data_IF_853119384422
#
_entry.id   IF_853119384422
#
_cell.length_a   1.000
_cell.length_b   1.000
_cell.length_c   1.000
_cell.angle_alpha   90.00
_cell.angle_beta   90.00
_cell.angle_gamma   90.00
#
_symmetry.space_group_name_H-M   'P 1'
#
loop_
_entity.id
_entity.type
_entity.pdbx_description
1 polymer ?
#
# COMPACT_ATOMS: atom_id res chain seq x y z
N UNK A 1 -7.20 15.54 27.06
CA UNK A 1 -7.23 17.29 26.81
C UNK A 1 -6.54 17.51 25.34
N UNK A 2 -5.68 17.14 24.61
CA UNK A 2 -4.97 16.84 23.54
C UNK A 2 -6.37 17.14 22.14
N UNK A 3 -7.29 15.85 22.07
CA UNK A 3 -7.73 16.20 21.28
C UNK A 3 -9.09 16.75 21.26
N UNK A 4 -9.84 17.67 21.95
CA UNK A 4 -10.44 18.57 22.48
C UNK A 4 -10.25 19.33 21.71
N UNK A 5 -8.94 19.92 21.57
CA UNK A 5 -7.98 21.56 21.11
C UNK A 5 -7.88 21.01 19.17
N UNK A 6 -7.60 20.26 19.43
CA UNK A 6 -7.50 19.75 17.59
C UNK A 6 -9.47 19.46 16.77
N UNK A 7 -9.88 19.04 17.59
CA UNK A 7 -11.48 18.93 16.94
C UNK A 7 -12.01 20.65 16.91
N UNK A 8 -11.29 21.69 18.00
CA UNK A 8 -11.62 23.17 18.25
C UNK A 8 -11.22 23.85 17.10
N UNK A 9 -9.94 23.52 16.74
CA UNK A 9 -9.29 23.90 15.70
C UNK A 9 -10.20 23.58 14.80
N UNK A 10 -9.80 22.37 14.27
CA UNK A 10 -10.86 21.82 12.99
C UNK A 10 -12.02 22.54 12.41
N UNK A 11 -13.01 23.34 13.58
CA UNK A 11 -13.65 23.94 13.46
C UNK A 11 -14.15 25.20 13.26
N UNK A 12 -12.60 26.07 13.43
CA UNK A 12 -12.41 27.13 13.36
C UNK A 12 -11.85 27.37 11.75
N UNK A 13 -11.96 26.35 10.86
CA UNK A 13 -11.20 26.11 9.67
C UNK A 13 -11.90 26.88 8.58
N UNK A 14 -11.62 27.71 7.89
CA UNK A 14 -12.24 27.97 6.43
C UNK A 14 -12.96 26.41 5.86
N UNK A 15 -13.85 26.32 5.33
CA UNK A 15 -14.24 25.24 4.02
C UNK A 15 -13.33 24.73 3.49
N UNK A 16 -12.56 25.47 2.76
CA UNK A 16 -11.44 25.34 1.80
C UNK A 16 -10.66 24.25 2.83
N UNK A 17 -10.14 25.01 3.81
CA UNK A 17 -9.18 24.30 4.75
C UNK A 17 -9.72 23.10 5.22
N UNK A 18 -10.93 22.58 5.59
CA UNK A 18 -11.46 21.35 6.04
C UNK A 18 -11.34 20.49 4.73
N UNK A 19 -11.67 20.84 3.71
CA UNK A 19 -11.99 19.96 2.27
C UNK A 19 -10.34 19.45 1.90
N UNK A 20 -9.45 20.30 2.30
CA UNK A 20 -8.31 20.25 2.08
C UNK A 20 -7.72 18.85 2.91
N UNK A 21 -7.84 19.55 4.43
CA UNK A 21 -7.74 18.81 5.53
C UNK A 21 -8.19 17.14 5.58
N UNK A 22 -9.34 17.01 4.78
CA UNK A 22 -10.17 15.99 4.55
C UNK A 22 -9.22 14.89 3.52
N UNK A 23 -8.69 15.67 2.68
CA UNK A 23 -8.37 15.11 1.32
C UNK A 23 -6.75 14.53 1.68
N UNK A 24 -5.83 15.41 2.93
CA UNK A 24 -4.76 14.67 3.63
C UNK A 24 -5.14 13.96 4.11
N UNK A 25 -6.16 13.69 4.76
CA UNK A 25 -6.39 12.25 6.19
C UNK A 25 -6.52 11.28 4.74
N UNK A 26 -7.51 11.42 4.19
CA UNK A 26 -7.53 10.31 2.99
C UNK A 26 -6.40 9.44 2.45
N UNK A 27 -5.76 10.59 1.95
CA UNK A 27 -4.22 10.00 0.88
C UNK A 27 -3.65 9.48 2.29
N UNK A 28 -3.48 9.73 3.30
CA UNK A 28 -2.58 9.58 4.31
C UNK A 28 -3.13 7.71 4.56
N UNK A 29 -4.75 7.58 4.69
CA UNK A 29 -4.69 6.62 4.96
C UNK A 29 -4.91 5.29 3.89
N UNK A 30 -4.93 6.47 3.15
CA UNK A 30 -4.22 5.32 1.25
C UNK A 30 -2.97 4.63 1.65
N UNK A 31 -2.22 5.41 1.69
CA UNK A 31 -0.58 5.01 1.62
C UNK A 31 -0.24 4.41 3.09
N UNK A 32 -1.12 4.07 4.19
CA UNK A 32 -1.14 3.42 5.61
C UNK A 32 -1.66 2.02 5.29
N UNK A 33 -2.77 1.92 4.69
CA UNK A 33 -3.49 0.79 3.92
C UNK A 33 -2.47 0.36 2.96
N UNK A 34 -1.99 0.66 1.83
CA UNK A 34 -0.73 0.18 1.11
C UNK A 34 0.16 -0.96 2.05
N UNK A 35 0.49 0.13 3.19
CA UNK A 35 1.91 -0.29 3.51
C UNK A 35 0.95 -1.44 4.44
N UNK A 36 0.43 -1.69 5.21
CA UNK A 36 -0.23 -2.89 5.91
C UNK A 36 -0.44 -4.11 4.88
N UNK A 37 -1.05 -3.56 4.06
CA UNK A 37 -1.44 -4.80 3.05
C UNK A 37 0.21 -5.59 2.58
N UNK A 38 1.30 -4.79 2.53
CA UNK A 38 2.53 -5.33 1.64
C UNK A 38 3.37 -5.90 3.18
N UNK A 39 2.77 -5.26 4.29
CA UNK A 39 3.80 -6.23 5.65
C UNK A 39 2.96 -7.52 5.44
N UNK A 40 1.48 -7.50 5.46
CA UNK A 40 1.07 -8.88 5.46
C UNK A 40 1.33 -9.55 4.12
N UNK A 41 1.92 -9.13 3.03
CA UNK A 41 1.83 -10.19 2.15
C UNK A 41 3.15 -10.68 2.59
N UNK A 42 4.21 -10.08 2.87
CA UNK A 42 5.93 -9.99 3.78
C UNK A 42 5.60 -10.98 4.51
N UNK A 43 4.51 -11.31 5.54
CA UNK A 43 4.17 -12.59 6.53
C UNK A 43 3.54 -13.38 5.96
N UNK A 44 2.82 -13.47 5.06
CA UNK A 44 2.66 -14.34 3.92
C UNK A 44 3.58 -15.16 3.05
N UNK A 45 4.33 -14.37 2.78
CA UNK A 45 6.05 -14.63 1.96
C UNK A 45 6.45 -15.73 2.95
N UNK A 46 6.71 -15.11 4.36
CA UNK A 46 7.34 -15.84 5.34
C UNK A 46 7.06 -17.45 5.67
N UNK A 47 5.91 -17.29 5.85
CA UNK A 47 5.44 -18.80 6.47
C UNK A 47 4.97 -19.53 5.01
N UNK A 48 5.11 -19.76 3.49
CA UNK A 48 4.93 -20.34 2.84
C UNK A 48 6.81 -20.78 2.62
N UNK A 49 7.41 -20.13 2.97
CA UNK A 49 9.07 -20.39 2.72
C UNK A 49 9.46 -20.91 3.99
N UNK A 50 8.69 -21.17 5.42
CA UNK A 50 8.64 -21.88 6.45
C UNK A 50 8.13 -23.14 6.13
N UNK A 51 7.08 -23.39 5.75
CA UNK A 51 6.43 -24.39 4.86
C UNK A 51 7.32 -25.18 3.57
N UNK A 52 8.35 -24.92 3.00
CA UNK A 52 8.52 -25.18 1.93
C UNK A 52 7.88 -24.72 0.66
N UNK A 53 7.02 -23.61 0.69
CA UNK A 53 6.64 -23.36 -0.51
C UNK A 53 7.18 -22.13 -0.97
N UNK A 54 8.30 -22.69 -2.25
CA UNK A 54 9.14 -21.23 -2.97
C UNK A 54 8.26 -21.48 -3.97
N UNK A 55 8.67 -20.38 -4.28
CA UNK A 55 8.24 -19.71 -5.87
C UNK A 55 9.27 -19.01 -6.65
N UNK A 56 9.93 -20.10 -8.06
CA UNK A 56 10.73 -19.32 -8.53
C UNK A 56 10.45 -18.62 -10.00
N UNK A 57 11.74 -18.25 -10.37
CA UNK A 57 11.23 -17.61 -12.06
C UNK A 57 10.64 -18.66 -13.05
N UNK A 58 10.74 -19.95 -12.76
CA UNK A 58 10.16 -21.02 -13.27
C UNK A 58 8.91 -20.73 -13.30
N UNK A 59 8.21 -20.47 -12.23
CA UNK A 59 6.94 -20.94 -11.82
C UNK A 59 5.69 -19.70 -12.18
N UNK A 60 6.59 -18.70 -12.91
CA UNK A 60 6.26 -17.60 -13.37
C UNK A 60 6.56 -17.50 -14.95
N UNK A 61 7.34 -18.39 -15.85
CA UNK A 61 7.22 -18.46 -17.03
C UNK A 61 6.19 -17.98 -18.07
N UNK A 62 5.24 -18.96 -17.37
CA UNK A 62 4.00 -19.10 -18.52
C UNK A 62 2.98 -17.66 -18.11
N UNK A 63 3.43 -16.52 -17.63
CA UNK A 63 2.30 -15.48 -17.25
C UNK A 63 3.06 -13.93 -17.69
N UNK A 64 4.60 -14.46 -18.55
CA UNK A 64 5.39 -13.88 -19.30
C UNK A 64 4.98 -14.03 -20.54
N UNK A 65 4.68 -12.59 -21.44
CA UNK A 65 4.53 -12.43 -22.62
C UNK A 65 5.89 -12.63 -23.20
N UNK A 66 6.22 -13.95 -24.18
CA UNK A 66 7.67 -14.20 -24.60
C UNK A 66 7.60 -14.21 -26.27
N UNK A 67 6.24 -12.65 -26.50
CA UNK A 67 6.63 -12.81 -28.31
C UNK A 67 7.17 -12.42 -28.43
N UNK A 68 7.96 -11.82 -29.66
CA UNK A 68 8.95 -11.28 -30.23
C UNK A 68 9.04 -9.80 -30.14
N UNK A 69 10.31 -9.65 -29.20
CA UNK A 69 10.13 -7.80 -29.06
C UNK A 69 9.50 -7.59 -27.71
N UNK A 70 9.58 -8.35 -27.04
CA UNK A 70 9.04 -8.30 -25.25
C UNK A 70 9.91 -8.61 -24.78
N UNK A 71 10.88 -9.40 -24.90
CA UNK A 71 12.02 -10.19 -24.27
C UNK A 71 12.68 -8.81 -22.91
N UNK A 72 12.73 -9.39 -21.57
CA UNK A 72 13.00 -8.46 -20.85
C UNK A 72 14.69 -8.56 -20.38
N UNK A 73 16.01 -8.26 -20.81
CA UNK A 73 16.99 -8.84 -20.55
C UNK A 73 17.07 -8.38 -18.85
N UNK A 74 17.17 -9.37 -17.84
CA UNK A 74 17.32 -9.16 -16.66
C UNK A 74 19.16 -8.89 -16.42
#
# INVERSE_FOLDING_TARGET
MVFQEIVDSVIALSVEEQDNLIELIRQQREEQRGNELWHSLQRMRAILEEEGVFADEDDFANLRDRSPGREVNL
#
